data_IF_857471301438
#
_entry.id   IF_857471301438
#
_cell.length_a   1.000
_cell.length_b   1.000
_cell.length_c   1.000
_cell.angle_alpha   90.00
_cell.angle_beta   90.00
_cell.angle_gamma   90.00
#
_symmetry.space_group_name_H-M   'P 1'
#
loop_
_entity.id
_entity.type
_entity.pdbx_description
1 polymer ?
#
# COMPACT_ATOMS: atom_id res chain seq x y z
N UNK A 1 -20.53 4.33 -25.41
CA UNK A 1 -20.60 4.48 -24.65
C UNK A 1 -20.21 3.65 -22.78
N UNK A 2 -19.17 3.46 -22.53
CA UNK A 2 -18.48 2.79 -21.56
C UNK A 2 -16.77 2.27 -21.74
N UNK A 3 -16.23 3.67 -21.57
CA UNK A 3 -14.99 3.95 -21.48
C UNK A 3 -14.88 3.61 -19.96
N UNK A 4 -14.57 2.52 -19.18
CA UNK A 4 -14.35 2.32 -18.16
C UNK A 4 -13.26 2.64 -17.37
N UNK A 5 -13.48 4.23 -16.47
CA UNK A 5 -12.22 5.23 -16.37
C UNK A 5 -11.80 4.23 -14.87
N UNK A 6 -11.18 3.26 -14.96
CA UNK A 6 -10.20 3.10 -14.39
C UNK A 6 -9.10 4.59 -13.90
N UNK A 7 -9.66 5.44 -13.04
CA UNK A 7 -8.77 6.25 -12.91
C UNK A 7 -7.16 5.81 -12.17
N UNK A 8 -6.57 6.10 -12.75
CA UNK A 8 -5.14 5.47 -13.13
C UNK A 8 -4.81 6.59 -11.76
N UNK A 9 -5.25 5.98 -10.45
CA UNK A 9 -4.41 6.78 -9.02
C UNK A 9 -2.49 6.37 -9.28
N UNK A 10 -1.75 6.51 -9.58
CA UNK A 10 -0.17 5.89 -9.84
C UNK A 10 0.05 4.91 -10.47
N UNK A 11 1.11 4.35 -9.74
CA UNK A 11 1.43 2.97 -10.19
C UNK A 11 0.43 1.94 -10.34
N UNK A 12 -0.39 2.13 -9.63
CA UNK A 12 -1.36 0.99 -8.73
C UNK A 12 -2.89 1.51 -9.01
N UNK A 13 -3.45 0.75 -9.03
CA UNK A 13 -5.16 0.84 -9.25
C UNK A 13 -6.14 1.00 -7.95
N UNK A 14 -7.41 1.34 -8.16
CA UNK A 14 -8.26 1.73 -7.13
C UNK A 14 -8.47 0.20 -6.48
N UNK A 15 -8.85 -0.65 -7.79
CA UNK A 15 -9.10 -1.61 -6.93
C UNK A 15 -7.92 -2.74 -6.29
N UNK A 16 -6.38 -2.39 -6.44
CA UNK A 16 -5.82 -3.10 -5.46
C UNK A 16 -6.01 -2.68 -3.78
N UNK A 17 -6.13 -0.95 -4.44
CA UNK A 17 -6.77 -0.14 -2.81
C UNK A 17 -7.72 -0.37 -2.18
N UNK A 18 -8.75 -1.05 -2.95
CA UNK A 18 -9.86 -1.32 -2.61
C UNK A 18 -9.87 -2.68 -1.97
N UNK A 19 -9.30 -3.88 -2.51
CA UNK A 19 -8.87 -5.28 -2.49
C UNK A 19 -7.99 -5.71 -1.12
N UNK A 20 -6.69 -4.18 -1.14
CA UNK A 20 -6.19 -4.29 0.46
C UNK A 20 -6.89 -3.29 1.18
N UNK A 21 -8.14 -3.10 1.45
CA UNK A 21 -8.79 -2.18 2.59
C UNK A 21 -9.73 -3.84 2.78
N UNK A 22 -10.19 -4.10 1.85
CA UNK A 22 -11.17 -5.50 2.25
C UNK A 22 -10.54 -6.69 2.77
N UNK A 23 -9.39 -6.92 2.52
CA UNK A 23 -8.53 -7.75 2.99
C UNK A 23 -7.63 -7.81 3.94
N UNK A 24 -6.83 -6.31 4.63
CA UNK A 24 -6.52 -5.93 5.50
C UNK A 24 -7.21 -5.56 7.12
N UNK A 25 -8.34 -5.09 6.32
CA UNK A 25 -9.07 -4.73 7.75
C UNK A 25 -9.70 -2.93 6.99
N UNK A 26 -10.45 -2.06 7.56
CA UNK A 26 -10.57 -0.79 8.04
C UNK A 26 -9.31 -0.16 8.30
N UNK A 27 -8.35 0.53 7.05
CA UNK A 27 -7.39 1.96 8.07
C UNK A 27 -7.82 2.76 9.17
N UNK A 28 -7.53 1.87 10.26
CA UNK A 28 -7.24 2.49 11.50
C UNK A 28 -6.27 3.43 12.08
N UNK A 29 -6.33 4.81 12.22
CA UNK A 29 -5.69 6.20 12.15
C UNK A 29 -5.77 6.88 13.20
N UNK A 30 -6.94 6.08 13.81
CA UNK A 30 -6.58 7.05 15.84
C UNK A 30 -5.78 6.09 16.36
N UNK A 31 -4.20 6.75 16.16
CA UNK A 31 -3.23 6.61 17.12
C UNK A 31 -2.12 8.37 17.34
N UNK A 32 -2.88 9.08 16.14
CA UNK A 32 -2.15 10.28 16.22
C UNK A 32 -2.96 11.39 16.41
N UNK A 33 -3.44 11.82 17.64
CA UNK A 33 -4.38 12.96 18.04
C UNK A 33 -3.91 14.36 17.65
N UNK A 34 -1.98 14.30 17.01
CA UNK A 34 -1.27 15.56 16.88
C UNK A 34 -1.61 15.14 15.04
N UNK A 35 -1.83 15.29 14.32
CA UNK A 35 -1.11 15.81 13.00
C UNK A 35 0.48 14.98 13.13
N UNK A 36 0.61 13.30 12.91
CA UNK A 36 1.13 12.80 12.83
C UNK A 36 1.78 13.28 11.31
N UNK A 37 3.17 14.02 11.08
CA UNK A 37 3.64 14.62 10.05
C UNK A 37 3.81 13.04 9.02
N UNK A 38 4.00 13.06 7.82
CA UNK A 38 4.09 12.38 6.53
C UNK A 38 5.40 11.57 6.77
N UNK A 39 6.55 11.30 7.89
CA UNK A 39 6.77 10.42 8.26
C UNK A 39 5.76 8.98 8.43
N UNK A 40 6.05 8.51 7.02
CA UNK A 40 5.87 6.97 6.94
C UNK A 40 6.80 5.78 7.36
N UNK A 41 7.61 6.65 8.34
CA UNK A 41 8.34 5.64 9.10
C UNK A 41 8.30 5.61 10.69
N UNK A 42 6.71 6.10 11.01
CA UNK A 42 6.52 5.88 12.54
C UNK A 42 5.43 5.85 13.00
N UNK A 43 5.07 5.51 14.06
CA UNK A 43 4.26 4.15 14.42
C UNK A 43 2.38 4.08 13.93
N UNK A 44 2.47 4.24 12.59
CA UNK A 44 1.16 3.56 11.86
C UNK A 44 1.31 2.30 12.68
N UNK A 45 0.07 1.64 13.23
CA UNK A 45 -0.59 0.55 13.61
C UNK A 45 0.12 -0.57 12.92
N UNK A 46 0.83 -1.48 13.41
CA UNK A 46 2.61 -1.79 13.20
C UNK A 46 1.80 -3.07 12.15
N UNK A 47 1.05 -2.95 13.01
CA UNK A 47 -0.04 -4.43 12.70
C UNK A 47 -0.79 -4.41 11.61
N UNK A 48 -1.27 -3.52 11.39
CA UNK A 48 -2.28 -2.82 10.22
C UNK A 48 -0.82 -2.85 9.06
N UNK A 49 0.04 -1.90 9.00
CA UNK A 49 1.02 -1.95 7.91
C UNK A 49 1.70 -3.29 8.23
N UNK A 50 2.00 -4.04 8.26
CA UNK A 50 2.33 -5.51 8.21
C UNK A 50 1.58 -6.39 7.60
N UNK A 51 0.33 -6.34 8.06
CA UNK A 51 -0.93 -7.12 7.03
C UNK A 51 -0.99 -6.57 5.87
N UNK A 52 -0.69 -4.96 5.29
CA UNK A 52 -0.73 -4.35 4.33
C UNK A 52 0.38 -4.73 3.71
N UNK A 53 1.92 -5.15 4.15
CA UNK A 53 3.06 -5.62 3.59
C UNK A 53 2.74 -6.97 3.09
N UNK A 54 2.16 -7.80 4.09
CA UNK A 54 2.46 -9.32 3.54
C UNK A 54 1.41 -9.54 2.14
N UNK A 55 -0.18 -8.91 2.43
CA UNK A 55 -0.86 -8.39 1.12
C UNK A 55 -0.20 -8.33 -0.11
N UNK A 56 0.84 -7.10 0.29
CA UNK A 56 1.30 -6.96 -1.20
C UNK A 56 1.72 -7.83 -2.02
N UNK A 57 2.66 -8.68 -1.15
CA UNK A 57 3.21 -10.12 -2.19
C UNK A 57 1.96 -11.04 -2.50
N UNK A 58 0.88 -11.08 -1.77
CA UNK A 58 -0.48 -11.72 -1.98
C UNK A 58 -1.11 -11.21 -3.89
N UNK A 59 -0.31 -9.80 -3.45
CA UNK A 59 -1.67 -8.83 -4.72
C UNK A 59 -0.21 -9.34 -5.80
N UNK A 60 0.58 -9.28 -5.92
CA UNK A 60 2.01 -9.15 -7.07
C UNK A 60 3.29 -10.29 -6.53
N UNK A 61 2.47 -11.47 -6.52
CA UNK A 61 3.28 -12.66 -6.42
C UNK A 61 4.57 -12.42 -7.63
N UNK A 62 4.81 -11.57 -8.47
CA UNK A 62 6.07 -11.74 -9.20
C UNK A 62 6.75 -10.60 -8.95
N UNK A 63 6.58 -10.31 -7.67
CA UNK A 63 7.66 -9.33 -6.61
C UNK A 63 8.17 -10.40 -5.45
N UNK A 64 8.11 -11.62 -5.71
CA UNK A 64 8.56 -13.00 -4.94
C UNK A 64 9.27 -13.67 -5.88
N UNK A 65 8.98 -13.63 -6.87
CA UNK A 65 9.78 -14.64 -7.87
C UNK A 65 10.52 -14.09 -8.84
N UNK A 66 10.77 -12.78 -9.17
CA UNK A 66 11.48 -12.06 -10.00
C UNK A 66 12.80 -11.18 -9.29
N UNK A 67 13.25 -11.64 -7.98
CA UNK A 67 14.22 -10.98 -7.30
C UNK A 67 15.24 -11.22 -7.12
N UNK A 68 16.50 -12.16 -7.28
CA UNK A 68 17.77 -12.57 -6.14
C UNK A 68 18.26 -11.22 -5.47
N UNK A 69 18.16 -11.54 -4.20
CA UNK A 69 19.13 -10.89 -2.70
C UNK A 69 19.30 -9.43 -3.37
N UNK A 70 20.36 -9.16 -4.30
CA UNK A 70 20.65 -7.94 -4.52
C UNK A 70 19.05 -6.71 -4.96
N UNK A 71 18.11 -7.56 -5.46
CA UNK A 71 17.16 -6.70 -5.34
C UNK A 71 15.91 -6.65 -4.41
N UNK A 72 16.14 -6.78 -2.84
CA UNK A 72 15.67 -6.19 -2.07
C UNK A 72 15.58 -4.85 -1.82
N UNK A 73 16.29 -4.01 -2.60
CA UNK A 73 16.07 -2.24 -2.14
C UNK A 73 15.38 -2.38 -3.49
N UNK A 74 14.83 -3.28 -4.73
CA UNK A 74 13.85 -2.47 -5.39
C UNK A 74 12.24 -2.85 -4.97
N UNK A 75 12.53 -4.14 -4.28
CA UNK A 75 11.25 -4.41 -3.78
C UNK A 75 10.77 -3.46 -2.54
N UNK A 76 11.36 -3.32 -1.85
CA UNK A 76 11.42 -2.10 -0.97
C UNK A 76 10.71 -0.61 -1.51
N UNK A 77 11.27 -0.64 -2.45
CA UNK A 77 11.37 0.99 -3.27
C UNK A 77 9.36 0.70 -3.93
N UNK A 78 9.21 -0.22 -4.21
CA UNK A 78 8.06 -0.70 -4.70
C UNK A 78 7.11 -0.77 -3.85
N UNK A 79 7.06 -1.48 -2.65
CA UNK A 79 6.33 -1.46 -1.51
C UNK A 79 6.17 -0.15 -1.00
N UNK A 80 7.47 0.54 -0.60
CA UNK A 80 6.89 2.53 -0.33
C UNK A 80 6.44 3.41 -1.36
N UNK A 81 6.63 3.06 -2.33
CA UNK A 81 5.71 3.75 -3.85
C UNK A 81 3.95 3.51 -3.39
N UNK A 82 3.56 2.00 -3.32
CA UNK A 82 2.33 1.27 -3.19
C UNK A 82 2.07 1.83 -1.62
N UNK A 83 2.12 1.40 -0.78
CA UNK A 83 1.86 2.03 0.69
C UNK A 83 1.73 3.69 0.42
N UNK A 84 2.59 4.31 0.07
CA UNK A 84 2.39 6.07 -0.60
C UNK A 84 0.84 6.40 -1.11
N UNK A 85 0.76 5.59 -2.15
CA UNK A 85 -0.58 5.70 -3.17
C UNK A 85 -1.70 5.12 -2.16
N UNK A 86 -1.08 4.07 -1.44
CA UNK A 86 -2.66 3.34 -1.05
C UNK A 86 -2.92 4.54 0.11
N UNK A 87 -2.19 5.36 0.88
CA UNK A 87 -2.86 5.89 1.94
C UNK A 87 -3.12 7.12 1.63
N UNK A 88 -2.45 7.75 0.42
CA UNK A 88 -3.22 8.88 -0.31
C UNK A 88 -4.57 8.93 -0.77
N UNK A 89 -4.65 7.26 -1.36
CA UNK A 89 -5.94 7.06 -1.87
C UNK A 89 -7.62 6.84 -0.60
N UNK A 90 -6.85 6.04 0.76
CA UNK A 90 -7.91 6.09 1.68
C UNK A 90 -8.20 7.68 2.37
N UNK A 91 -6.94 8.15 2.33
CA UNK A 91 -7.70 9.90 3.07
C UNK A 91 -8.57 10.81 2.22
N UNK A 92 -8.74 10.43 0.87
CA UNK A 92 -9.34 11.38 -0.79
C UNK A 92 -10.65 11.34 -0.34
#
# INVERSE_FOLDING_TARGET
MGGDMSVIIGRYTEAQFAATLLHCGPHDWHTCETKCSLNVSRPINIDYKDRVYNYFFELFPEMVEEFPAYAASEQMHKWTTFWHEYIEWVES
#
